data_IF_151591564906
#
_entry.id   IF_151591564906
#
_cell.length_a   1.000
_cell.length_b   1.000
_cell.length_c   1.000
_cell.angle_alpha   90.00
_cell.angle_beta   90.00
_cell.angle_gamma   90.00
#
_symmetry.space_group_name_H-M   'P 1'
#
loop_
_entity.id
_entity.type
_entity.pdbx_description
1 polymer ?
#
# COMPACT_ATOMS: atom_id res chain seq x y z
N UNK A 1 -16.24 32.22 7.73
CA UNK A 1 -16.84 31.06 7.46
C UNK A 1 -15.71 29.73 7.68
N UNK A 2 -16.52 28.93 8.14
CA UNK A 2 -15.98 27.12 8.91
C UNK A 2 -16.70 26.06 8.72
N UNK A 3 -16.07 25.19 8.30
CA UNK A 3 -16.71 23.59 8.18
C UNK A 3 -16.57 23.15 9.69
N UNK A 4 -17.63 22.34 10.29
CA UNK A 4 -17.81 21.71 11.56
C UNK A 4 -17.61 20.21 11.60
N UNK A 5 -16.77 19.86 11.95
CA UNK A 5 -16.37 18.76 11.33
C UNK A 5 -16.24 17.46 12.50
N UNK A 6 -17.03 16.70 12.12
CA UNK A 6 -17.37 15.28 13.56
C UNK A 6 -17.28 13.74 12.80
N UNK A 7 -16.78 13.59 13.26
CA UNK A 7 -16.79 11.71 12.83
C UNK A 7 -15.19 11.09 13.10
N UNK A 8 -14.70 9.85 12.53
CA UNK A 8 -13.46 9.34 12.79
C UNK A 8 -13.73 8.81 10.84
N UNK A 9 -11.89 8.76 10.99
CA UNK A 9 -11.17 7.85 9.72
C UNK A 9 -10.54 6.89 10.40
N UNK A 10 -10.06 5.66 9.55
CA UNK A 10 -9.44 4.89 10.15
C UNK A 10 -8.02 4.32 9.08
N UNK A 11 -7.28 3.71 8.87
CA UNK A 11 -5.99 2.94 7.92
C UNK A 11 -5.68 4.31 7.66
N UNK A 12 -5.52 5.26 8.57
CA UNK A 12 -4.40 6.77 8.43
C UNK A 12 -3.36 6.65 8.29
N UNK A 13 -2.10 6.05 7.18
CA UNK A 13 -1.38 6.13 7.36
C UNK A 13 0.09 7.53 7.86
N UNK A 14 0.49 7.07 8.23
CA UNK A 14 1.84 7.91 9.14
C UNK A 14 0.87 8.88 9.35
N UNK A 15 -0.14 8.87 10.11
CA UNK A 15 -1.08 9.74 10.73
C UNK A 15 -0.57 10.28 11.99
N UNK A 16 0.46 9.76 13.16
CA UNK A 16 0.82 10.09 13.77
C UNK A 16 2.53 11.38 13.84
N UNK A 17 2.62 11.14 12.29
CA UNK A 17 3.77 12.49 11.68
C UNK A 17 3.42 13.19 11.31
N UNK A 18 2.30 13.00 10.63
CA UNK A 18 1.50 14.17 9.77
C UNK A 18 1.29 15.42 10.54
N UNK A 19 1.48 16.30 9.79
CA UNK A 19 1.20 17.65 10.12
C UNK A 19 -0.25 18.16 9.26
N UNK A 20 -0.99 17.59 8.47
CA UNK A 20 -1.65 18.07 7.61
C UNK A 20 -2.22 17.20 7.06
N UNK A 21 -4.38 16.53 7.36
CA UNK A 21 -4.71 15.50 6.74
C UNK A 21 -5.37 16.08 4.89
N UNK A 22 -5.38 15.77 4.32
CA UNK A 22 -6.53 15.72 3.31
C UNK A 22 -7.68 14.89 3.30
N UNK A 23 -8.75 14.77 3.65
CA UNK A 23 -10.27 14.15 3.81
C UNK A 23 -10.84 14.66 3.16
N UNK A 24 -11.63 13.15 2.73
CA UNK A 24 -13.07 13.32 2.40
C UNK A 24 -14.05 13.74 3.26
N UNK A 25 -15.19 14.64 3.40
CA UNK A 25 -16.32 14.80 4.40
C UNK A 25 -17.72 14.94 3.47
N UNK A 26 -18.48 14.51 4.46
CA UNK A 26 -20.34 15.00 3.72
C UNK A 26 -20.75 16.39 4.00
N UNK A 27 -20.62 16.86 2.89
CA UNK A 27 -21.04 18.26 3.15
C UNK A 27 -22.87 18.71 3.15
N UNK A 28 -23.29 17.57 2.30
CA UNK A 28 -24.77 17.31 1.95
C UNK A 28 -25.34 16.06 1.95
N UNK A 29 -25.76 16.23 3.33
CA UNK A 29 -26.38 14.30 3.77
C UNK A 29 -27.48 14.16 2.65
N UNK A 30 -28.48 14.53 1.87
CA UNK A 30 -29.52 14.27 1.37
C UNK A 30 -29.37 13.75 -0.50
N UNK A 31 -27.82 14.26 -0.59
CA UNK A 31 -27.18 14.06 -2.26
C UNK A 31 -27.19 12.51 -2.42
N UNK A 32 -26.88 12.26 -3.42
CA UNK A 32 -26.75 10.35 -3.81
C UNK A 32 -24.78 10.81 -3.47
N UNK A 33 -24.78 9.19 -3.03
CA UNK A 33 -23.11 8.43 -2.49
C UNK A 33 -22.27 9.45 -3.23
N UNK A 34 -21.79 9.96 -4.11
CA UNK A 34 -20.83 10.41 -4.22
C UNK A 34 -20.33 11.67 -4.82
N UNK A 35 -22.41 12.50 -4.40
CA UNK A 35 -22.17 13.98 -4.51
C UNK A 35 -22.47 14.45 -3.09
N UNK A 36 -22.48 15.60 -2.79
CA UNK A 36 -22.13 15.91 -1.24
C UNK A 36 -21.03 15.40 -0.52
N UNK A 37 -20.11 15.50 -1.23
CA UNK A 37 -18.99 15.38 -0.62
C UNK A 37 -17.83 16.02 -0.93
N UNK A 38 -17.25 16.84 0.09
CA UNK A 38 -15.98 18.09 -0.30
C UNK A 38 -14.84 17.11 0.20
N UNK A 39 -13.84 17.83 -0.13
CA UNK A 39 -12.51 17.51 -0.29
C UNK A 39 -11.75 18.81 1.45
N UNK A 40 -11.68 18.59 1.76
CA UNK A 40 -10.61 19.49 3.00
C UNK A 40 -9.52 19.15 3.04
N UNK A 41 -8.56 20.24 3.38
CA UNK A 41 -7.17 20.21 4.46
C UNK A 41 -7.69 20.11 6.19
N UNK A 42 -7.04 19.34 6.93
CA UNK A 42 -6.72 20.12 8.26
C UNK A 42 -5.84 19.72 8.51
N UNK A 43 -5.49 20.83 9.60
CA UNK A 43 -4.33 21.12 10.60
C UNK A 43 -4.53 19.91 11.57
N UNK A 44 -3.61 18.62 11.78
CA UNK A 44 -3.51 17.40 12.81
C UNK A 44 -3.51 17.79 14.39
N UNK A 45 -2.72 19.36 14.23
CA UNK A 45 -2.56 19.86 15.38
C UNK A 45 -3.53 20.60 15.76
N UNK A 46 -4.73 21.14 14.69
CA UNK A 46 -5.95 21.64 15.70
C UNK A 46 -6.67 20.93 16.63
N UNK A 47 -7.30 21.80 17.24
CA UNK A 47 -8.28 21.27 18.77
C UNK A 47 -9.23 20.73 17.82
N UNK A 48 -9.60 19.25 18.87
CA UNK A 48 -10.14 18.68 18.20
C UNK A 48 -10.03 17.37 17.46
N UNK A 49 -8.80 17.08 17.41
CA UNK A 49 -8.25 16.08 16.24
C UNK A 49 -7.79 15.33 17.21
N UNK A 50 -7.76 14.30 17.26
CA UNK A 50 -6.58 12.83 18.03
C UNK A 50 -6.44 12.21 16.72
N UNK A 51 -5.19 11.32 17.14
CA UNK A 51 -4.57 10.35 16.44
C UNK A 51 -4.14 9.50 17.30
N UNK A 52 -5.08 7.98 16.87
CA UNK A 52 -4.68 6.62 17.83
C UNK A 52 -3.58 6.01 17.06
N UNK A 53 -2.78 5.59 17.66
CA UNK A 53 -2.26 4.31 16.88
C UNK A 53 -3.05 2.99 16.51
N UNK A 54 -3.52 2.26 15.16
CA UNK A 54 -3.16 1.16 14.72
C UNK A 54 -2.41 0.11 15.07
N UNK A 55 -1.68 -0.62 15.51
CA UNK A 55 -0.87 -1.76 15.52
C UNK A 55 -0.99 -2.70 14.24
N UNK A 56 -0.61 -2.86 13.47
CA UNK A 56 -0.61 -4.11 12.73
C UNK A 56 -0.71 -5.33 13.17
N UNK A 57 -1.00 -6.38 12.43
CA UNK A 57 -0.58 -7.71 12.48
C UNK A 57 0.95 -7.96 12.69
N UNK A 58 2.03 -7.10 12.09
CA UNK A 58 2.96 -6.94 12.06
C UNK A 58 4.10 -6.17 13.13
N UNK A 59 3.30 -6.08 14.43
CA UNK A 59 3.14 -5.09 15.35
C UNK A 59 3.98 -3.94 15.26
N UNK A 60 3.69 -3.34 13.39
CA UNK A 60 4.03 -1.76 12.70
C UNK A 60 3.37 -0.91 13.07
N UNK A 61 3.56 -0.09 13.60
CA UNK A 61 2.72 1.21 13.44
C UNK A 61 2.64 1.92 12.72
N UNK A 62 2.48 1.39 11.50
CA UNK A 62 2.21 2.56 9.91
C UNK A 62 1.09 3.37 9.87
N UNK A 63 0.08 2.55 10.51
CA UNK A 63 -1.56 3.65 10.46
C UNK A 63 -1.91 3.55 11.43
N UNK A 64 -3.15 4.54 11.65
CA UNK A 64 -3.47 4.87 12.51
C UNK A 64 -5.63 5.21 12.60
N UNK A 65 -5.90 4.92 13.41
CA UNK A 65 -7.26 5.48 13.60
C UNK A 65 -6.86 7.51 13.78
N UNK A 66 -7.81 8.12 13.35
CA UNK A 66 -8.13 9.51 13.80
C UNK A 66 -9.83 9.86 13.73
N UNK A 67 -9.72 10.70 14.85
CA UNK A 67 -11.29 11.13 15.17
C UNK A 67 -11.17 12.91 15.68
N UNK A 68 -12.69 13.25 15.57
CA UNK A 68 -12.30 15.04 14.96
C UNK A 68 -13.88 14.88 15.69
N UNK A 69 -13.49 15.96 16.53
CA UNK A 69 -14.75 16.31 17.40
C UNK A 69 -14.94 18.35 17.54
N UNK A 70 -15.89 18.69 16.97
CA UNK A 70 -16.14 20.22 16.18
C UNK A 70 -14.82 20.57 15.77
N UNK A 71 -14.21 19.90 14.98
CA UNK A 71 -13.03 20.28 14.47
C UNK A 71 -13.20 21.65 13.49
N UNK A 72 -13.06 22.60 13.89
CA UNK A 72 -13.58 24.00 12.44
C UNK A 72 -12.01 23.81 11.34
N UNK A 73 -12.66 24.26 10.14
CA UNK A 73 -11.90 24.00 9.12
C UNK A 73 -12.01 25.25 8.12
N UNK A 74 -11.46 26.78 8.12
CA UNK A 74 -11.82 27.46 7.34
C UNK A 74 -12.15 26.87 5.93
N UNK A 75 -13.36 27.32 5.17
CA UNK A 75 -13.71 27.48 3.75
C UNK A 75 -12.62 27.60 3.01
N UNK A 76 -11.79 28.15 2.93
CA UNK A 76 -10.73 28.64 1.96
C UNK A 76 -9.70 27.02 2.41
N UNK A 77 -9.89 26.57 2.92
CA UNK A 77 -9.17 24.77 2.61
C UNK A 77 -9.78 23.94 2.15
N UNK A 78 -10.68 24.20 1.47
CA UNK A 78 -11.54 23.52 0.50
C UNK A 78 -10.80 23.35 -0.84
N UNK A 79 -10.67 22.09 -1.31
CA UNK A 79 -9.78 21.82 -2.19
C UNK A 79 -11.12 21.58 -3.53
N UNK A 80 -10.81 22.97 -4.38
CA UNK A 80 -12.28 22.60 -5.48
C UNK A 80 -13.66 23.31 -4.91
N UNK A 81 -14.56 22.72 -5.69
CA UNK A 81 -16.21 22.76 -5.42
C UNK A 81 -16.96 22.21 -4.15
N UNK A 82 -17.53 22.97 -3.65
CA UNK A 82 -17.99 22.16 -2.37
C UNK A 82 -19.18 20.96 -2.51
N UNK A 83 -19.20 20.21 -2.46
CA UNK A 83 -19.89 18.77 -2.55
C UNK A 83 -19.52 18.25 -4.17
N UNK A 84 -17.92 18.27 -4.73
CA UNK A 84 -17.63 18.03 -5.56
C UNK A 84 -16.24 17.60 -5.32
N UNK A 85 -15.59 16.81 -3.97
CA UNK A 85 -14.19 16.53 -3.43
C UNK A 85 -14.58 14.96 -3.88
N UNK A 86 -15.58 14.66 -3.98
CA UNK A 86 -15.12 12.98 -4.87
C UNK A 86 -14.52 13.50 -6.01
N UNK A 87 -14.96 13.64 -6.42
CA UNK A 87 -13.81 13.96 -8.40
C UNK A 87 -12.76 14.89 -7.95
N UNK A 88 -11.93 15.44 -7.01
CA UNK A 88 -10.86 15.77 -6.53
C UNK A 88 -9.95 14.34 -6.14
N UNK A 89 -10.81 14.13 -5.53
CA UNK A 89 -10.15 11.98 -4.70
C UNK A 89 -9.81 11.84 -5.75
N UNK A 90 -10.55 11.28 -6.82
CA UNK A 90 -10.50 10.56 -7.94
C UNK A 90 -8.86 10.48 -8.70
N UNK A 91 -9.58 12.00 -8.77
CA UNK A 91 -7.92 12.79 -9.60
C UNK A 91 -7.01 12.37 -9.14
N UNK A 92 -6.94 12.78 -7.79
CA UNK A 92 -5.63 12.58 -7.12
C UNK A 92 -5.16 10.98 -6.89
N UNK A 93 -6.16 9.74 -7.09
CA UNK A 93 -6.20 8.55 -6.93
C UNK A 93 -5.28 8.18 -8.14
N UNK A 94 -5.47 8.54 -9.04
CA UNK A 94 -5.21 8.60 -10.69
C UNK A 94 -3.53 9.17 -10.51
N UNK A 95 -2.95 10.08 -10.27
CA UNK A 95 -2.01 10.31 -10.31
C UNK A 95 -1.20 9.40 -9.20
N UNK A 96 -1.69 8.94 -8.19
CA UNK A 96 -0.75 7.87 -6.98
C UNK A 96 -0.34 7.31 -7.49
N UNK A 97 -0.94 6.25 -9.03
CA UNK A 97 -1.04 4.82 -9.30
C UNK A 97 0.43 4.60 -9.66
N UNK A 98 1.05 5.52 -9.94
CA UNK A 98 2.43 5.45 -10.45
C UNK A 98 3.13 4.47 -9.30
N UNK A 99 3.28 3.26 -9.42
CA UNK A 99 4.33 2.46 -8.43
C UNK A 99 5.81 1.72 -8.41
N UNK A 100 6.44 2.86 -9.47
CA UNK A 100 7.39 2.61 -9.69
C UNK A 100 8.79 2.60 -8.21
N UNK A 101 8.03 2.60 -6.97
CA UNK A 101 9.01 2.67 -5.51
C UNK A 101 8.68 1.22 -5.16
N UNK A 102 7.32 0.46 -5.30
CA UNK A 102 7.47 -0.83 -5.36
C UNK A 102 8.19 -2.10 -6.17
N UNK A 103 8.58 -1.39 -6.99
CA UNK A 103 8.86 -2.16 -8.03
C UNK A 103 10.77 -2.66 -7.96
N UNK A 104 11.08 -1.12 -7.52
CA UNK A 104 13.09 -1.29 -7.07
C UNK A 104 12.93 -1.59 -5.45
N UNK A 105 11.84 -1.38 -5.09
CA UNK A 105 11.71 -2.53 -3.30
C UNK A 105 11.66 -3.95 -3.74
N UNK A 106 10.96 -4.25 -4.33
CA UNK A 106 10.95 -5.75 -4.72
C UNK A 106 12.28 -6.34 -4.79
N UNK A 107 12.63 -6.00 -6.21
CA UNK A 107 14.11 -5.90 -6.77
C UNK A 107 15.08 -6.28 -5.43
N UNK A 108 15.21 -4.75 -4.97
CA UNK A 108 16.26 -4.58 -3.34
C UNK A 108 15.99 -6.03 -2.87
N UNK A 109 14.64 -6.54 -2.36
CA UNK A 109 14.34 -7.46 -1.37
C UNK A 109 15.31 -8.55 -1.84
N UNK A 110 14.75 -8.94 -3.30
CA UNK A 110 15.11 -10.42 -3.70
C UNK A 110 16.65 -10.33 -3.87
N UNK A 111 17.67 -8.87 -4.28
CA UNK A 111 18.93 -8.79 -3.71
C UNK A 111 19.40 -9.28 -3.18
N UNK A 112 18.82 -8.88 -1.63
CA UNK A 112 19.15 -8.66 -0.33
C UNK A 112 19.29 -10.41 -0.08
N UNK A 113 18.43 -11.15 -0.34
CA UNK A 113 18.08 -12.39 -0.50
C UNK A 113 19.17 -13.24 -0.97
N UNK A 114 19.23 -12.93 -2.20
CA UNK A 114 20.87 -13.77 -2.70
C UNK A 114 21.70 -13.20 -2.32
N UNK A 115 22.17 -12.29 -1.90
CA UNK A 115 23.51 -11.81 -1.40
C UNK A 115 23.43 -12.54 0.11
N UNK A 116 22.18 -12.50 0.57
CA UNK A 116 22.91 -13.22 1.94
C UNK A 116 22.86 -14.47 1.98
N UNK A 117 21.92 -15.27 1.28
CA UNK A 117 22.30 -16.59 0.99
C UNK A 117 23.71 -17.05 0.34
N UNK A 118 24.09 -16.54 -0.28
CA UNK A 118 25.91 -16.20 -0.65
C UNK A 118 26.50 -16.22 0.65
N UNK A 119 26.58 -15.92 1.90
CA UNK A 119 27.04 -15.62 2.75
C UNK A 119 27.15 -17.10 4.02
N UNK A 120 27.99 -17.13 4.50
CA UNK A 120 28.27 -18.27 5.05
C UNK A 120 27.23 -18.51 6.58
N UNK A 121 26.69 -17.20 6.90
CA UNK A 121 25.78 -17.32 7.73
C UNK A 121 24.08 -18.08 6.85
N UNK A 122 24.14 -17.41 6.09
CA UNK A 122 23.12 -17.81 5.20
C UNK A 122 22.85 -18.96 4.50
N UNK A 123 23.63 -19.74 4.19
CA UNK A 123 24.10 -21.39 4.09
C UNK A 123 24.69 -22.29 5.23
N UNK A 124 24.30 -21.09 6.30
CA UNK A 124 23.76 -22.46 7.74
C UNK A 124 22.46 -22.26 7.95
N UNK A 125 21.82 -21.05 7.89
CA UNK A 125 20.43 -20.51 8.12
C UNK A 125 19.19 -21.27 7.31
N UNK A 126 19.97 -21.40 6.42
CA UNK A 126 19.28 -21.85 4.68
C UNK A 126 18.59 -23.52 4.89
N UNK A 127 17.57 -23.22 5.46
CA UNK A 127 17.41 -24.85 6.20
C UNK A 127 16.45 -26.27 4.88
N UNK A 128 16.88 -25.41 3.58
CA UNK A 128 15.68 -25.81 2.53
C UNK A 128 16.56 -27.31 2.32
N UNK A 129 16.14 -28.75 2.52
CA UNK A 129 16.60 -29.92 1.74
C UNK A 129 16.58 -29.61 0.16
N UNK A 130 15.95 -28.95 -0.16
CA UNK A 130 15.23 -28.91 -1.98
C UNK A 130 15.70 -26.89 -2.03
N UNK A 131 17.34 -26.90 -2.39
CA UNK A 131 17.87 -25.89 -2.78
C UNK A 131 17.06 -25.54 -4.33
N UNK A 132 17.08 -26.72 -4.89
CA UNK A 132 16.78 -25.95 -6.21
C UNK A 132 14.97 -25.68 -6.44
N UNK A 133 14.20 -25.98 -5.54
CA UNK A 133 13.21 -24.83 -5.85
C UNK A 133 13.06 -24.04 -5.23
N UNK A 134 13.79 -24.05 -4.19
CA UNK A 134 14.19 -21.84 -3.56
C UNK A 134 14.49 -21.25 -4.75
N UNK A 135 15.68 -21.88 -5.10
CA UNK A 135 16.44 -20.98 -6.32
C UNK A 135 15.58 -20.77 -7.70
N UNK A 136 14.77 -21.84 -8.03
CA UNK A 136 13.49 -21.56 -9.03
C UNK A 136 12.96 -20.09 -8.69
N UNK A 137 12.01 -20.48 -7.52
CA UNK A 137 11.56 -19.27 -7.03
C UNK A 137 11.79 -18.02 -7.16
N UNK A 138 13.36 -17.89 -6.42
CA UNK A 138 13.96 -16.99 -6.59
C UNK A 138 14.15 -15.85 -7.89
N UNK A 139 14.45 -16.97 -9.17
CA UNK A 139 14.55 -16.62 -10.35
C UNK A 139 12.86 -16.07 -10.78
N UNK A 140 12.43 -16.89 -10.50
CA UNK A 140 10.86 -16.24 -10.69
C UNK A 140 10.31 -14.39 -10.16
N UNK A 141 10.67 -15.01 -8.98
CA UNK A 141 10.27 -13.21 -8.26
C UNK A 141 11.25 -11.83 -8.41
N UNK A 142 12.31 -12.38 -9.81
CA UNK A 142 12.91 -11.99 -10.03
C UNK A 142 12.82 -11.31 -11.25
N UNK A 143 12.20 -12.06 -12.31
CA UNK A 143 11.17 -11.71 -13.43
C UNK A 143 10.37 -10.81 -13.01
N UNK A 144 9.34 -11.28 -12.16
CA UNK A 144 7.85 -10.54 -11.65
C UNK A 144 8.45 -9.25 -11.28
N UNK A 145 9.84 -8.70 -10.79
CA UNK A 145 10.26 -7.44 -10.45
C UNK A 145 10.67 -6.65 -11.45
N UNK A 146 11.28 -7.41 -12.68
CA UNK A 146 11.05 -6.72 -13.89
C UNK A 146 9.89 -6.67 -14.73
N UNK A 147 9.28 -7.62 -14.88
CA UNK A 147 7.65 -7.04 -15.22
C UNK A 147 6.49 -5.89 -14.81
N UNK A 148 7.19 -5.91 -12.94
CA UNK A 148 6.61 -4.72 -12.31
C UNK A 148 7.10 -3.31 -12.96
N UNK A 149 8.52 -3.61 -13.00
CA UNK A 149 9.00 -2.35 -13.72
C UNK A 149 8.60 -1.66 -14.45
N UNK A 150 8.71 -2.56 -15.61
CA UNK A 150 7.92 -2.87 -17.38
C UNK A 150 6.43 -1.87 -16.81
N UNK A 151 5.57 -2.25 -15.53
CA UNK A 151 4.39 -1.83 -15.69
C UNK A 151 4.53 -0.69 -14.88
N UNK A 152 5.36 -0.15 -14.37
CA UNK A 152 6.05 1.34 -13.90
C UNK A 152 6.08 2.24 -14.55
N UNK A 153 6.57 1.88 -15.52
CA UNK A 153 6.91 2.70 -16.73
C UNK A 153 6.52 2.76 -17.46
N UNK A 154 5.58 1.86 -17.98
CA UNK A 154 4.20 2.08 -19.05
C UNK A 154 3.26 2.90 -18.31
N UNK A 155 2.83 2.95 -17.00
CA UNK A 155 2.23 3.81 -16.44
C UNK A 155 2.52 5.33 -16.25
N UNK A 156 3.92 5.76 -16.27
CA UNK A 156 4.39 6.91 -16.05
C UNK A 156 4.61 7.44 -17.52
N UNK A 157 4.86 6.88 -18.56
CA UNK A 157 4.63 7.23 -20.05
C UNK A 157 3.34 7.39 -20.73
N UNK A 158 2.41 6.90 -19.75
CA UNK A 158 0.87 7.63 -20.17
C UNK A 158 0.31 8.87 -19.48
N UNK A 159 0.47 8.35 -17.94
CA UNK A 159 0.71 9.90 -17.74
C UNK A 159 1.78 11.20 -17.84
N UNK A 160 2.76 10.95 -18.68
CA UNK A 160 3.28 12.30 -18.96
C UNK A 160 2.68 12.66 -20.40
N UNK A 161 2.38 11.60 -21.43
CA UNK A 161 1.11 11.87 -22.24
C UNK A 161 -0.10 11.97 -22.00
N UNK A 162 -0.14 12.88 -20.99
CA UNK A 162 -1.96 12.98 -20.68
C UNK A 162 -3.17 11.93 -20.02
N UNK A 163 -2.66 10.61 -20.63
CA UNK A 163 -3.64 10.01 -20.58
C UNK A 163 -3.79 9.25 -19.24
N UNK A 164 -5.27 8.59 -18.91
CA UNK A 164 -5.13 8.28 -17.44
C UNK A 164 -4.78 6.43 -17.55
N UNK A 165 -4.11 5.94 -16.33
CA UNK A 165 -3.22 4.68 -16.45
C UNK A 165 -4.28 4.23 -15.78
N UNK A 166 -6.27 2.91 -15.99
CA UNK A 166 -6.66 2.83 -15.10
C UNK A 166 -6.87 1.44 -15.03
N UNK A 167 -6.67 0.37 -16.12
CA UNK A 167 -7.18 -0.65 -15.93
C UNK A 167 -5.18 -1.47 -15.70
N UNK A 168 -4.31 -0.77 -16.47
CA UNK A 168 -2.62 -0.72 -16.28
C UNK A 168 -2.57 -0.41 -14.84
N UNK A 169 -2.96 0.61 -13.92
CA UNK A 169 -2.83 0.93 -12.65
C UNK A 169 -3.13 -0.33 -12.35
N UNK A 170 -4.21 -0.57 -12.18
CA UNK A 170 -4.66 -1.72 -11.61
C UNK A 170 -4.65 -3.03 -10.93
N UNK A 171 -3.98 -3.53 -12.98
CA UNK A 171 -3.24 -4.60 -12.78
C UNK A 171 -1.69 -4.82 -11.99
N UNK A 172 -0.53 -3.87 -12.40
CA UNK A 172 0.39 -3.61 -11.89
C UNK A 172 -0.36 -3.30 -10.46
N UNK A 173 -1.05 -3.22 -9.69
CA UNK A 173 -1.56 -2.82 -8.26
C UNK A 173 -1.56 -4.64 -7.68
N UNK A 174 -2.68 -5.37 -8.83
CA UNK A 174 -2.66 -6.55 -8.55
C UNK A 174 -1.25 -7.74 -8.36
N UNK A 175 -0.49 -7.42 -9.36
CA UNK A 175 0.33 -7.93 -9.89
C UNK A 175 1.47 -8.09 -8.49
N UNK A 176 1.87 -6.87 -8.51
CA UNK A 176 2.70 -6.27 -7.29
C UNK A 176 2.55 -6.91 -6.08
N UNK A 177 1.11 -6.59 -5.74
CA UNK A 177 0.93 -7.41 -3.81
C UNK A 177 1.12 -8.28 -4.12
N UNK A 178 0.52 -9.21 -4.87
CA UNK A 178 1.08 -10.43 -4.62
C UNK A 178 2.57 -11.32 -4.68
N UNK A 179 3.07 -10.27 -6.30
CA UNK A 179 4.96 -11.04 -5.76
C UNK A 179 5.23 -10.59 -4.64
N UNK A 180 4.91 -9.01 -3.81
CA UNK A 180 5.35 -8.61 -2.70
C UNK A 180 5.16 -10.18 -1.31
N UNK A 181 3.64 -10.43 -0.95
CA UNK A 181 3.58 -11.46 -0.73
C UNK A 181 3.87 -12.65 -0.64
N UNK A 182 4.25 -12.96 -2.17
CA UNK A 182 4.56 -14.42 -2.10
C UNK A 182 6.35 -14.27 -2.12
N UNK A 183 6.85 -13.28 -2.71
CA UNK A 183 8.11 -12.77 -2.20
C UNK A 183 8.59 -13.15 -0.35
N UNK A 184 7.68 -12.89 0.28
CA UNK A 184 7.69 -12.89 1.75
C UNK A 184 7.69 -14.77 2.47
N UNK A 185 6.48 -15.41 1.49
CA UNK A 185 6.26 -16.75 1.90
C UNK A 185 7.86 -17.48 1.58
N UNK A 186 7.76 -17.30 0.61
CA UNK A 186 9.55 -18.05 -0.51
C UNK A 186 10.78 -17.57 0.62
N UNK A 187 11.27 -16.30 0.76
CA UNK A 187 11.77 -16.06 2.02
C UNK A 187 11.44 -17.15 3.68
N UNK A 188 10.28 -16.59 4.10
CA UNK A 188 9.81 -17.71 5.56
C UNK A 188 10.26 -19.60 5.03
N UNK A 189 9.92 -20.31 3.45
CA UNK A 189 10.41 -20.84 3.14
C UNK A 189 12.15 -21.25 3.32
N UNK A 190 12.79 -20.82 2.89
CA UNK A 190 13.89 -20.44 2.30
C UNK A 190 14.87 -20.82 4.28
N UNK A 191 14.28 -20.39 5.18
CA UNK A 191 15.10 -20.48 6.39
C UNK A 191 14.20 -21.21 7.26
N UNK A 192 13.00 -21.61 6.97
CA UNK A 192 12.38 -23.06 8.07
C UNK A 192 12.14 -22.13 9.26
N UNK A 193 12.91 -23.42 9.90
CA UNK A 193 12.30 -22.86 11.71
C UNK A 193 13.35 -21.41 12.24
N UNK A 194 14.33 -21.12 11.51
CA UNK A 194 14.79 -19.85 12.15
C UNK A 194 13.53 -18.72 11.20
N UNK A 195 12.62 -18.56 10.33
CA UNK A 195 11.67 -17.66 10.14
C UNK A 195 10.74 -17.54 11.10
N UNK A 196 10.77 -18.10 12.33
CA UNK A 196 9.88 -18.18 13.63
C UNK A 196 10.18 -17.47 14.47
N UNK A 197 11.48 -16.63 14.40
CA UNK A 197 12.19 -16.36 15.26
C UNK A 197 11.51 -14.31 14.50
N UNK A 198 10.83 -13.98 15.66
CA UNK A 198 10.85 -12.35 15.83
C UNK A 198 11.63 -11.37 16.05
N UNK A 199 12.60 -11.38 16.67
CA UNK A 199 13.03 -10.98 17.48
C UNK A 199 14.28 -10.20 16.44
N UNK A 200 14.10 -8.81 16.07
CA UNK A 200 15.33 -8.64 14.98
C UNK A 200 16.68 -8.65 15.38
N UNK A 201 16.77 -8.57 16.76
CA UNK A 201 18.03 -8.76 17.47
C UNK A 201 18.43 -9.88 17.73
N UNK A 202 17.94 -10.64 17.32
CA UNK A 202 18.34 -12.10 17.70
C UNK A 202 19.52 -12.88 16.85
N UNK A 203 20.59 -13.12 17.18
CA UNK A 203 21.76 -13.79 16.51
C UNK A 203 21.11 -15.22 15.84
N UNK A 204 20.29 -15.24 15.73
CA UNK A 204 19.76 -16.93 15.07
C UNK A 204 18.58 -16.29 13.62
N UNK A 205 17.91 -15.05 13.88
CA UNK A 205 17.17 -14.88 13.39
C UNK A 205 17.79 -14.17 11.85
N UNK A 206 17.22 -14.91 10.64
CA UNK A 206 18.41 -14.26 9.46
C UNK A 206 17.23 -13.11 8.81
N UNK A 207 18.67 -12.64 8.52
CA UNK A 207 18.06 -10.62 8.11
C UNK A 207 17.32 -10.02 8.77
N UNK A 208 17.81 -10.22 9.97
CA UNK A 208 16.95 -9.45 10.65
C UNK A 208 15.63 -9.67 11.29
N UNK A 209 15.03 -10.82 10.63
CA UNK A 209 14.07 -11.60 10.92
C UNK A 209 13.11 -10.71 10.23
N UNK A 210 13.48 -10.08 9.10
CA UNK A 210 13.21 -9.10 7.88
C UNK A 210 11.62 -9.67 7.05
N UNK A 211 11.95 -11.10 6.96
CA UNK A 211 11.07 -12.21 6.06
C UNK A 211 9.40 -12.80 7.17
N UNK A 212 9.96 -12.42 8.17
CA UNK A 212 9.08 -13.15 9.66
C UNK A 212 8.06 -11.93 9.68
N UNK A 213 8.75 -10.45 9.78
CA UNK A 213 8.10 -9.39 10.10
C UNK A 213 6.73 -9.05 8.96
N UNK A 214 8.12 -9.04 7.73
CA UNK A 214 7.27 -8.37 6.66
C UNK A 214 6.03 -9.77 6.39
N UNK A 215 6.15 -10.65 6.44
CA UNK A 215 5.13 -11.86 6.09
C UNK A 215 3.88 -11.27 6.64
N UNK A 216 3.63 -10.94 7.71
CA UNK A 216 2.28 -10.34 8.43
C UNK A 216 2.27 -8.85 7.90
N UNK A 217 2.76 -8.06 7.12
CA UNK A 217 2.85 -7.24 7.01
C UNK A 217 2.26 -6.84 5.30
N UNK A 218 3.13 -7.90 4.63
CA UNK A 218 2.75 -7.57 3.34
C UNK A 218 1.40 -8.61 3.09
N UNK A 219 0.60 -9.12 3.84
CA UNK A 219 -0.99 -9.53 3.99
C UNK A 219 -1.63 -8.43 3.74
N UNK A 220 -1.65 -7.51 4.33
CA UNK A 220 -2.12 -6.38 4.22
C UNK A 220 -2.58 -5.19 2.72
N UNK A 221 -1.13 -5.73 1.50
CA UNK A 221 -1.25 -5.14 0.47
C UNK A 221 -2.09 -5.51 -0.84
N UNK A 222 -2.66 -6.80 -0.05
CA UNK A 222 -3.79 -7.50 -1.33
C UNK A 222 -5.13 -6.80 -1.10
N UNK A 223 -5.05 -6.01 0.12
CA UNK A 223 -6.33 -5.52 0.74
C UNK A 223 -6.25 -3.74 0.49
N UNK A 224 -5.45 -3.37 1.04
CA UNK A 224 -5.06 -1.78 0.63
C UNK A 224 -4.93 -0.87 -0.35
N UNK A 225 -5.21 0.01 -0.82
CA UNK A 225 -5.63 0.51 -2.33
C UNK A 225 -6.70 0.22 -3.08
N UNK A 226 -7.34 -0.21 -2.46
CA UNK A 226 -8.45 -1.17 -3.15
C UNK A 226 -8.12 -2.53 -3.46
N UNK A 227 -8.75 -3.24 -2.57
CA UNK A 227 -8.28 -4.50 -2.82
C UNK A 227 -8.67 -5.86 -4.47
N UNK A 228 -7.35 -6.52 -4.30
CA UNK A 228 -7.68 -7.24 -5.53
C UNK A 228 -8.82 -7.73 -6.16
N UNK A 229 -9.44 -7.77 -5.65
CA UNK A 229 -11.21 -8.00 -6.15
C UNK A 229 -11.66 -6.51 -6.53
N UNK A 230 -11.63 -5.88 -5.88
CA UNK A 230 -12.08 -4.22 -6.67
C UNK A 230 -11.22 -3.98 -7.83
N UNK A 231 -9.97 -4.28 -7.80
CA UNK A 231 -8.72 -4.01 -9.16
C UNK A 231 -9.43 -5.06 -10.08
N UNK A 232 -9.52 -6.60 -9.80
CA UNK A 232 -9.96 -7.55 -10.81
C UNK A 232 -11.43 -6.40 -11.64
N UNK A 233 -11.81 -6.25 -10.83
CA UNK A 233 -13.62 -5.77 -11.26
C UNK A 233 -13.36 -4.11 -12.40
N UNK A 234 -11.79 -3.60 -11.86
CA UNK A 234 -11.84 -2.77 -12.68
C UNK A 234 -11.36 -3.01 -14.12
N UNK A 235 -10.21 -4.07 -14.06
CA UNK A 235 -9.82 -4.97 -14.97
C UNK A 235 -10.49 -5.06 -15.78
N UNK A 236 -11.52 -6.28 -15.19
CA UNK A 236 -12.72 -6.86 -15.72
C UNK A 236 -13.33 -5.78 -16.47
N UNK A 237 -14.28 -4.35 -16.41
CA UNK A 237 -15.05 -3.71 -16.67
C UNK A 237 -14.10 -2.80 -17.61
N UNK A 238 -13.24 -1.68 -17.12
CA UNK A 238 -12.29 -0.53 -17.64
C UNK A 238 -11.74 -1.41 -19.09
N UNK A 239 -10.93 -2.91 -18.54
CA UNK A 239 -9.47 -3.08 -19.61
C UNK A 239 -9.95 -4.21 -20.69
N UNK A 240 -11.18 -4.86 -20.34
CA UNK A 240 -12.00 -6.20 -21.22
C UNK A 240 -13.14 -5.89 -21.58
N UNK A 241 -13.85 -4.29 -20.79
CA UNK A 241 -15.51 -4.28 -21.46
C UNK A 241 -16.18 -5.20 -21.20
N UNK A 242 -16.11 -6.07 -19.93
CA UNK A 242 -16.99 -6.61 -19.42
C UNK A 242 -18.06 -5.89 -19.04
N UNK A 243 -19.21 -6.22 -18.55
CA UNK A 243 -20.44 -5.89 -17.76
C UNK A 243 -20.22 -6.31 -16.51
N UNK A 244 -20.90 -4.98 -15.66
CA UNK A 244 -20.89 -4.70 -14.30
C UNK A 244 -21.68 -5.62 -14.12
N UNK A 245 -21.38 -6.76 -12.74
CA UNK A 245 -22.05 -7.72 -12.56
C UNK A 245 -23.48 -6.81 -11.63
#
# INVERSE_FOLDING_TARGET
DNYVVNGQKIWTSQGHKATWFFMLVRTDSEAPKHRGISFLLADTRGNGVEVRPLISGGWQHATNESFYTDVKIPVSRRVGEENRGWYVGMTLLDYERSNITGAVELKKEIEGLINFLNTDEGKQKSTVADRESVKGKIVDHYIEAEVLNNFALRIISMQAADQIPNYEASTSKVFGANSQKELQQTGMKTFGLYSQIWDSLSKWAPMNARFTQNSMHFAARTISGGSNEIQRNIIATRGLGLPRG
#
